data_IF_408863370474
#
_entry.id   IF_408863370474
#
_cell.length_a   1.000
_cell.length_b   1.000
_cell.length_c   1.000
_cell.angle_alpha   90.00
_cell.angle_beta   90.00
_cell.angle_gamma   90.00
#
_symmetry.space_group_name_H-M   'P 1'
#
loop_
_entity.id
_entity.type
_entity.pdbx_description
1 polymer ?
#
# COMPACT_ATOMS: atom_id res chain seq x y z
N UNK A 1 -17.42 3.93 -17.10
CA UNK A 1 -17.03 4.25 -15.06
C UNK A 1 -15.64 3.23 -14.70
N UNK A 2 -15.73 2.28 -14.86
CA UNK A 2 -14.69 1.31 -14.20
C UNK A 2 -13.60 1.64 -14.63
N UNK A 3 -13.23 1.93 -16.19
CA UNK A 3 -11.74 2.57 -17.02
C UNK A 3 -10.88 3.56 -16.59
N UNK A 4 -11.94 4.92 -16.30
CA UNK A 4 -11.74 5.86 -15.43
C UNK A 4 -10.99 5.93 -14.27
N UNK A 5 -12.25 4.86 -13.36
CA UNK A 5 -11.57 4.81 -11.89
C UNK A 5 -9.98 4.49 -11.97
N UNK A 6 -10.41 3.54 -12.79
CA UNK A 6 -8.54 2.32 -12.84
C UNK A 6 -7.40 3.61 -13.29
N UNK A 7 -7.79 4.28 -14.29
CA UNK A 7 -6.85 5.55 -15.20
C UNK A 7 -6.34 6.33 -13.74
N UNK A 8 -7.35 6.43 -12.79
CA UNK A 8 -7.87 8.09 -11.84
C UNK A 8 -6.38 7.41 -10.64
N UNK A 9 -6.31 6.17 -10.27
CA UNK A 9 -5.58 5.16 -9.51
C UNK A 9 -4.37 5.14 -9.89
N UNK A 10 -4.43 4.51 -11.15
CA UNK A 10 -3.35 4.50 -11.47
C UNK A 10 -2.12 5.43 -11.39
N UNK A 11 -2.81 6.51 -11.93
CA UNK A 11 -1.89 7.86 -11.78
C UNK A 11 -1.47 8.31 -10.49
N UNK A 12 -2.24 8.42 -9.55
CA UNK A 12 -2.39 8.28 -8.20
C UNK A 12 -1.20 7.52 -7.61
N UNK A 13 -1.18 6.20 -8.12
CA UNK A 13 -0.16 5.04 -7.80
C UNK A 13 1.26 5.49 -7.90
N UNK A 14 1.45 6.37 -9.44
CA UNK A 14 2.74 6.66 -9.89
C UNK A 14 3.56 7.64 -9.51
N UNK A 15 2.13 8.19 -9.01
CA UNK A 15 2.68 9.83 -8.22
C UNK A 15 3.31 9.24 -6.77
N UNK A 16 2.50 8.52 -5.94
CA UNK A 16 3.16 7.89 -5.13
C UNK A 16 4.26 7.06 -5.23
N UNK A 17 4.43 6.72 -6.25
CA UNK A 17 6.16 6.01 -6.28
C UNK A 17 7.24 6.95 -6.61
N UNK A 18 6.72 7.73 -6.99
CA UNK A 18 7.59 9.02 -7.48
C UNK A 18 8.36 9.93 -5.98
N UNK A 19 7.46 9.87 -5.37
CA UNK A 19 7.25 10.60 -3.89
C UNK A 19 8.01 9.18 -3.30
N UNK A 20 7.93 7.84 -3.48
CA UNK A 20 8.41 6.91 -2.33
C UNK A 20 10.17 7.13 -2.54
N UNK A 21 10.67 7.40 -4.34
CA UNK A 21 12.09 7.35 -5.02
C UNK A 21 12.84 8.23 -3.91
N UNK A 22 11.92 9.68 -4.34
CA UNK A 22 12.46 10.98 -3.87
C UNK A 22 12.95 10.79 -2.35
N UNK A 23 11.95 10.50 -1.36
CA UNK A 23 12.23 10.38 -0.62
C UNK A 23 12.96 9.07 0.01
N UNK A 24 13.58 7.65 -0.38
CA UNK A 24 14.60 7.05 -0.88
C UNK A 24 15.89 7.77 -0.82
N UNK A 25 15.50 7.99 -1.72
CA UNK A 25 16.90 9.39 -2.45
C UNK A 25 17.42 9.69 -1.21
N UNK A 26 16.36 10.67 -0.72
CA UNK A 26 16.83 11.77 0.52
C UNK A 26 17.18 11.06 1.37
N UNK A 27 16.31 9.86 2.18
CA UNK A 27 16.88 9.28 3.12
C UNK A 27 18.33 8.60 3.03
N UNK A 28 18.65 8.00 1.61
CA UNK A 28 19.92 7.17 1.17
C UNK A 28 21.10 8.45 1.72
N UNK A 29 20.40 9.69 1.30
CA UNK A 29 21.87 10.86 0.97
C UNK A 29 21.91 11.19 2.71
N UNK A 30 20.44 11.12 3.54
CA UNK A 30 21.24 11.46 5.04
C UNK A 30 22.10 10.63 5.67
N UNK A 31 21.57 9.26 5.16
CA UNK A 31 22.55 8.17 5.95
C UNK A 31 24.10 8.01 5.35
N UNK A 32 24.27 8.40 3.99
CA UNK A 32 25.54 8.09 3.58
C UNK A 32 26.45 10.07 3.46
N UNK A 33 25.79 10.47 3.23
CA UNK A 33 26.26 12.25 3.30
C UNK A 33 25.92 13.54 5.03
N UNK A 34 25.13 12.58 5.79
CA UNK A 34 24.68 13.28 6.64
C UNK A 34 23.93 14.54 6.99
N UNK A 35 23.50 14.48 5.58
CA UNK A 35 22.91 15.91 4.91
C UNK A 35 21.32 15.72 4.99
N UNK A 36 20.98 17.20 5.97
CA UNK A 36 19.61 17.10 6.42
C UNK A 36 18.58 17.66 5.28
N UNK A 37 18.26 16.61 4.39
CA UNK A 37 17.53 17.36 3.26
C UNK A 37 15.93 18.04 3.89
N UNK A 38 15.47 18.62 2.74
CA UNK A 38 14.62 19.46 2.74
C UNK A 38 12.64 18.08 2.83
N UNK A 39 13.17 17.43 1.78
CA UNK A 39 12.06 16.28 1.47
C UNK A 39 12.08 14.96 3.17
N UNK A 40 13.59 15.12 3.72
CA UNK A 40 12.83 13.94 5.12
C UNK A 40 12.29 15.30 6.28
N UNK A 41 12.61 16.70 6.17
CA UNK A 41 11.74 17.21 6.87
C UNK A 41 10.20 17.60 6.39
N UNK A 42 10.32 17.54 5.65
CA UNK A 42 8.83 16.87 4.93
C UNK A 42 8.23 15.40 5.15
N UNK A 43 9.00 14.72 4.87
CA UNK A 43 8.06 13.30 5.27
C UNK A 43 7.86 13.36 6.58
N UNK A 44 8.80 14.16 7.56
CA UNK A 44 8.51 13.65 9.33
C UNK A 44 7.06 14.37 9.48
N UNK A 45 7.36 15.58 8.82
CA UNK A 45 5.88 17.20 9.13
C UNK A 45 4.40 16.15 8.59
N UNK A 46 4.52 15.58 7.32
CA UNK A 46 3.50 15.05 6.49
C UNK A 46 3.29 14.01 6.06
N UNK A 47 4.05 13.07 7.18
CA UNK A 47 3.87 11.70 6.74
C UNK A 47 2.75 10.85 7.24
N UNK A 48 2.26 11.55 8.58
CA UNK A 48 1.12 10.59 9.18
C UNK A 48 0.17 11.15 8.65
N UNK A 49 -0.32 12.02 8.09
CA UNK A 49 -1.76 12.48 7.15
C UNK A 49 -1.37 11.92 5.74
N UNK A 50 -0.08 11.96 5.39
CA UNK A 50 0.12 11.49 3.98
C UNK A 50 -0.29 9.62 4.41
N UNK A 51 0.14 8.74 5.12
CA UNK A 51 0.03 7.69 5.75
C UNK A 51 -1.63 7.46 5.56
N UNK A 52 -2.44 7.78 6.48
CA UNK A 52 -3.74 8.21 6.28
C UNK A 52 -4.45 7.93 5.06
N UNK A 53 -3.99 8.86 4.44
CA UNK A 53 -5.12 9.55 3.42
C UNK A 53 -4.67 8.12 2.29
N UNK A 54 -3.84 7.43 2.22
CA UNK A 54 -3.03 6.01 1.64
C UNK A 54 -3.89 5.27 2.05
N UNK A 55 -4.41 5.02 2.85
CA UNK A 55 -4.60 3.74 3.96
C UNK A 55 -6.24 4.13 3.61
N UNK A 56 -6.92 5.24 3.68
CA UNK A 56 -8.32 5.50 2.90
C UNK A 56 -8.73 5.39 1.81
N UNK A 57 -7.73 5.86 1.26
CA UNK A 57 -7.70 5.56 -0.90
C UNK A 57 -7.41 4.20 -1.34
N UNK A 58 -6.76 3.53 -0.49
CA UNK A 58 -6.47 1.70 -0.79
C UNK A 58 -8.07 1.35 -0.26
N UNK A 59 -7.73 1.33 0.76
CA UNK A 59 -9.75 1.24 1.48
C UNK A 59 -10.82 1.25 0.30
N UNK A 60 -11.06 2.94 0.32
CA UNK A 60 -12.41 2.99 -0.77
C UNK A 60 -11.94 2.23 -1.99
N UNK A 61 -10.80 2.26 -2.50
CA UNK A 61 -10.87 1.57 -3.76
C UNK A 61 -10.58 0.61 -3.63
N UNK A 62 -10.31 -0.29 -3.03
CA UNK A 62 -10.79 -1.78 -2.28
C UNK A 62 -12.57 -2.45 -2.52
N UNK A 63 -12.81 -1.06 -1.95
CA UNK A 63 -14.14 -1.36 -1.88
C UNK A 63 -15.00 -1.07 -3.48
N UNK A 64 -14.43 -0.14 -4.14
CA UNK A 64 -15.04 0.68 -5.28
C UNK A 64 -15.00 -0.71 -6.03
N UNK A 65 -14.08 -1.70 -6.36
CA UNK A 65 -13.94 -2.92 -6.88
C UNK A 65 -14.47 -4.06 -7.03
N UNK A 66 -15.35 -4.09 -5.48
CA UNK A 66 -15.81 -5.14 -5.00
C UNK A 66 -17.37 -4.67 -5.13
N UNK A 67 -18.08 -3.24 -5.04
CA UNK A 67 -19.06 -3.07 -5.38
C UNK A 67 -19.91 -2.51 -6.33
N UNK A 68 -18.86 -1.88 -6.99
CA UNK A 68 -19.56 -1.26 -8.50
C UNK A 68 -18.57 -1.79 -9.76
N UNK A 69 -17.25 -2.45 -9.46
CA UNK A 69 -16.51 -3.32 -10.58
C UNK A 69 -17.23 -4.79 -10.55
N UNK A 70 -17.64 -5.32 -9.55
CA UNK A 70 -18.53 -6.83 -9.13
C UNK A 70 -17.30 -7.45 -9.19
N UNK A 71 -16.07 -7.01 -8.55
CA UNK A 71 -14.72 -8.17 -8.48
C UNK A 71 -14.36 -8.62 -7.39
N UNK A 72 -14.95 -10.20 -7.45
CA UNK A 72 -14.68 -11.41 -6.51
C UNK A 72 -13.50 -11.26 -5.91
N UNK A 73 -13.33 -10.83 -4.91
CA UNK A 73 -12.07 -10.53 -4.15
C UNK A 73 -11.44 -12.33 -3.73
N UNK A 74 -10.51 -12.54 -4.19
CA UNK A 74 -9.54 -13.90 -3.51
C UNK A 74 -9.01 -13.72 -2.60
N UNK A 75 -8.49 -14.95 -1.94
CA UNK A 75 -8.33 -15.04 -0.34
C UNK A 75 -7.34 -14.18 0.04
N UNK A 76 -6.49 -14.10 -1.02
CA UNK A 76 -5.29 -13.50 -0.29
C UNK A 76 -5.46 -11.53 -0.41
N UNK A 77 -6.18 -11.24 -1.09
CA UNK A 77 -6.55 -10.00 -1.48
C UNK A 77 -7.57 -9.82 0.13
N UNK A 78 -8.49 -10.32 0.84
CA UNK A 78 -9.25 -10.75 1.61
C UNK A 78 -8.05 -10.29 3.06
N UNK A 79 -6.74 -11.06 3.00
CA UNK A 79 -5.71 -11.11 3.69
C UNK A 79 -5.32 -9.58 4.12
N UNK A 80 -5.17 -8.98 2.48
CA UNK A 80 -4.98 -7.72 2.60
C UNK A 80 -5.48 -6.48 3.41
N UNK A 81 -6.87 -6.82 2.89
CA UNK A 81 -8.50 -6.21 3.81
C UNK A 81 -8.24 -6.26 4.57
N UNK A 82 -7.76 -7.46 5.51
CA UNK A 82 -7.86 -7.58 7.26
C UNK A 82 -6.49 -6.48 7.30
N UNK A 83 -5.58 -6.60 7.25
CA UNK A 83 -4.67 -5.40 7.23
C UNK A 83 -4.50 -4.27 7.11
N UNK A 84 -5.13 -3.83 5.86
CA UNK A 84 -5.55 -2.34 6.04
C UNK A 84 -6.35 -1.69 6.57
N UNK A 85 -7.42 -2.46 6.62
CA UNK A 85 -8.99 -1.54 7.10
C UNK A 85 -8.34 -0.99 8.53
N UNK A 86 -7.60 -1.69 9.43
CA UNK A 86 -7.22 -1.40 10.67
C UNK A 86 -6.52 -0.49 10.83
N UNK A 87 -5.60 -0.19 9.79
CA UNK A 87 -4.57 0.82 9.84
C UNK A 87 -5.45 2.51 9.55
N UNK A 88 -6.57 2.22 8.69
CA UNK A 88 -7.21 3.90 8.70
C UNK A 88 -7.58 4.42 9.81
N UNK A 89 -7.77 3.11 11.16
CA UNK A 89 -8.46 3.61 12.03
C UNK A 89 -7.41 4.01 12.79
N UNK A 90 -6.17 3.44 13.36
CA UNK A 90 -5.20 3.43 13.93
C UNK A 90 -4.78 4.91 13.52
N UNK A 91 -4.17 5.03 12.09
CA UNK A 91 -3.44 5.91 11.80
C UNK A 91 -4.60 7.69 12.14
N UNK A 92 -5.46 7.44 11.59
CA UNK A 92 -7.03 8.50 11.90
C UNK A 92 -6.95 9.31 13.46
N UNK A 93 -6.99 7.74 14.54
CA UNK A 93 -6.43 8.05 15.95
C UNK A 93 -5.01 8.80 16.47
N UNK A 94 -4.37 8.07 15.77
CA UNK A 94 -3.58 9.12 15.50
C UNK A 94 -2.58 10.52 15.60
N UNK A 95 -3.12 10.61 14.39
CA UNK A 95 -3.73 11.78 13.70
C UNK A 95 -4.23 12.98 15.07
N UNK A 96 -5.75 12.36 15.44
CA UNK A 96 -5.79 13.09 16.39
C UNK A 96 -5.59 13.12 18.11
N UNK A 97 -5.32 12.12 18.73
CA UNK A 97 -4.19 11.79 20.05
C UNK A 97 -3.15 12.14 19.84
N UNK A 98 -2.37 12.71 18.76
CA UNK A 98 -0.81 12.55 18.27
C UNK A 98 -0.37 11.25 19.10
N UNK A 99 -0.40 10.07 19.14
CA UNK A 99 -0.07 8.93 19.91
C UNK A 99 1.03 8.58 19.21
N UNK A 100 2.35 8.47 19.56
CA UNK A 100 3.13 7.84 18.99
C UNK A 100 3.11 6.39 19.02
N UNK A 101 2.57 5.50 19.78
CA UNK A 101 2.82 3.85 19.69
C UNK A 101 1.66 3.18 18.46
N UNK A 102 1.03 4.11 17.98
CA UNK A 102 0.74 3.69 16.55
C UNK A 102 1.74 3.46 15.58
N UNK A 103 2.73 4.35 15.57
CA UNK A 103 3.64 4.20 14.18
C UNK A 103 4.64 2.57 14.23
N UNK A 104 4.68 2.01 15.29
CA UNK A 104 5.18 0.61 15.39
C UNK A 104 4.42 0.04 14.83
N UNK A 105 2.79 0.02 15.40
CA UNK A 105 1.83 -1.16 15.15
C UNK A 105 1.47 -0.99 13.66
N UNK A 106 2.00 0.19 12.67
CA UNK A 106 1.16 0.10 11.60
C UNK A 106 2.42 -0.25 10.81
N UNK A 107 3.70 0.11 10.99
CA UNK A 107 5.17 -0.75 10.69
C UNK A 107 4.96 -2.10 10.26
N UNK A 108 4.25 -3.02 11.49
CA UNK A 108 4.25 -4.01 11.49
C UNK A 108 3.20 -4.78 10.78
N UNK A 109 1.81 -3.87 10.50
CA UNK A 109 0.93 -4.24 9.71
C UNK A 109 1.19 -4.60 8.42
N UNK A 110 2.05 -3.16 7.86
CA UNK A 110 2.05 -2.60 6.68
C UNK A 110 3.44 -3.66 5.79
N UNK A 111 4.40 -4.04 6.85
CA UNK A 111 4.86 -5.20 6.77
C UNK A 111 4.43 -6.63 6.40
N UNK A 112 3.39 -7.16 6.99
CA UNK A 112 2.79 -8.11 6.64
C UNK A 112 2.22 -7.55 4.79
N UNK A 113 1.19 -6.93 4.67
CA UNK A 113 0.64 -6.61 3.84
C UNK A 113 1.65 -6.27 2.83
N UNK A 114 2.55 -6.03 2.66
CA UNK A 114 3.52 -5.90 1.96
C UNK A 114 4.41 -7.03 1.51
N UNK A 115 4.11 -7.73 2.11
CA UNK A 115 4.83 -9.92 1.94
C UNK A 115 3.67 -10.18 0.96
N UNK A 116 2.33 -9.76 1.95
CA UNK A 116 1.24 -11.15 0.74
C UNK A 116 1.48 -10.34 -0.48
N UNK A 117 1.48 -8.51 -0.62
CA UNK A 117 1.35 -8.02 -1.90
C UNK A 117 2.52 -8.58 -2.86
N UNK A 118 3.75 -8.85 -2.55
CA UNK A 118 5.29 -9.81 -3.14
C UNK A 118 4.13 -11.14 -3.69
N UNK A 119 3.71 -11.62 -3.05
CA UNK A 119 3.35 -13.30 -2.99
C UNK A 119 2.39 -13.22 -4.55
N UNK A 120 1.60 -12.17 -4.07
CA UNK A 120 0.86 -12.46 -5.09
C UNK A 120 0.96 -11.57 -6.30
N UNK A 121 1.43 -10.77 -6.17
CA UNK A 121 2.13 -10.20 -7.72
C UNK A 121 3.17 -11.21 -8.17
N UNK A 122 4.37 -12.10 -7.50
CA UNK A 122 4.64 -12.78 -7.64
C UNK A 122 4.22 -13.83 -8.81
N UNK A 123 3.04 -14.07 -8.15
CA UNK A 123 1.90 -15.16 -8.55
C UNK A 123 1.08 -14.48 -9.86
N UNK A 124 0.92 -13.32 -10.67
CA UNK A 124 0.25 -12.66 -11.44
C UNK A 124 1.40 -12.98 -12.49
N UNK A 125 2.78 -12.78 -12.20
CA UNK A 125 3.42 -12.72 -13.10
C UNK A 125 4.00 -14.43 -13.61
N UNK A 126 3.61 -15.47 -13.05
CA UNK A 126 3.81 -16.99 -13.52
C UNK A 126 4.87 -17.36 -12.84
N UNK A 127 5.73 -16.63 -11.89
CA UNK A 127 7.25 -16.81 -11.39
C UNK A 127 7.25 -17.83 -9.80
N UNK A 128 5.87 -17.68 -9.39
CA UNK A 128 5.51 -18.90 -8.42
C UNK A 128 4.17 -19.30 -9.14
N UNK A 129 4.07 -20.91 -8.92
CA UNK A 129 2.65 -21.65 -9.15
C UNK A 129 1.87 -21.22 -7.45
N UNK A 130 0.56 -20.21 -7.80
CA UNK A 130 -0.49 -20.41 -6.57
C UNK A 130 -0.85 -21.66 -6.79
N UNK A 131 -0.96 -22.86 -5.93
CA UNK A 131 -2.17 -23.59 -5.70
C UNK A 131 -3.51 -22.83 -5.85
N UNK A 132 -4.19 -23.74 -7.13
CA UNK A 132 -5.37 -23.00 -7.63
C UNK A 132 -6.33 -23.44 -5.75
N UNK A 133 -6.46 -21.66 -5.62
CA UNK A 133 -7.32 -21.29 -4.20
C UNK A 133 -9.02 -22.07 -4.06
N UNK A 134 -9.43 -22.71 -5.75
CA UNK A 134 -10.52 -23.26 -5.88
C UNK A 134 -10.95 -24.06 -4.82
N UNK A 135 -10.31 -24.94 -3.98
CA UNK A 135 -10.52 -25.90 -2.69
C UNK A 135 -11.41 -25.41 -1.34
N UNK A 136 -11.60 -23.69 -1.94
CA UNK A 136 -12.77 -23.32 -0.71
C UNK A 136 -13.87 -22.66 -1.44
N UNK A 137 -14.75 -23.06 -2.41
CA UNK A 137 -15.93 -22.27 -1.98
C UNK A 137 -16.67 -21.17 -2.81
N UNK A 138 -15.96 -19.93 -2.57
CA UNK A 138 -16.19 -18.52 -2.38
C UNK A 138 -15.00 -17.52 -2.91
N UNK A 139 -13.64 -18.05 -3.76
CA UNK A 139 -12.63 -17.55 -4.16
C UNK A 139 -12.52 -17.64 -5.35
N UNK A 140 -12.39 -16.80 -6.97
CA UNK A 140 -11.64 -16.69 -7.64
C UNK A 140 -10.16 -16.87 -7.15
N UNK A 141 -9.75 -17.90 -8.55
CA UNK A 141 -8.09 -18.07 -8.80
C UNK A 141 -7.37 -16.74 -8.91
N UNK A 142 -6.65 -16.90 -7.48
CA UNK A 142 -5.76 -15.66 -7.16
C UNK A 142 -5.09 -15.08 -8.35
N UNK A 143 -4.78 -15.84 -9.19
CA UNK A 143 -3.79 -15.49 -10.51
C UNK A 143 -4.51 -14.19 -11.55
N UNK A 144 -6.03 -14.59 -11.31
CA UNK A 144 -6.83 -13.76 -12.40
C UNK A 144 -6.59 -12.51 -12.32
N UNK A 145 -5.81 -11.74 -13.56
CA UNK A 145 -5.51 -10.22 -13.59
C UNK A 145 -6.89 -9.91 -13.71
N UNK A 146 -7.70 -9.16 -13.02
CA UNK A 146 -9.01 -8.10 -13.67
C UNK A 146 -8.37 -6.61 -14.09
N UNK A 147 -7.06 -6.27 -13.87
CA UNK A 147 -6.92 -5.06 -14.06
C UNK A 147 -5.82 -4.67 -14.64
N UNK A 148 -4.98 -4.57 -15.54
CA UNK A 148 -3.78 -4.22 -15.92
C UNK A 148 -3.73 -3.10 -16.39
N UNK A 149 -3.31 -2.01 -16.50
CA UNK A 149 -3.45 -0.62 -16.76
C UNK A 149 -1.91 -0.16 -16.78
N UNK A 150 -1.18 0.30 -17.68
CA UNK A 150 0.04 0.49 -18.06
C UNK A 150 0.77 -0.14 -18.22
N UNK A 151 0.38 -1.64 -18.58
CA UNK A 151 1.44 -3.30 -18.44
C UNK A 151 2.00 -3.27 -17.49
N UNK A 152 1.75 -3.09 -16.34
CA UNK A 152 2.12 -3.11 -15.05
C UNK A 152 1.35 -3.00 -13.88
N UNK A 153 0.81 -2.05 -14.09
CA UNK A 153 -0.31 -1.83 -12.71
C UNK A 153 -1.42 -3.03 -12.66
N UNK A 154 -0.98 -3.73 -11.65
CA UNK A 154 -2.39 -4.73 -11.06
C UNK A 154 -2.92 -4.84 -9.84
N UNK A 155 -4.11 -4.91 -9.59
CA UNK A 155 -4.16 -4.92 -7.74
C UNK A 155 -3.08 -4.63 -6.67
N UNK A 156 -2.52 -6.06 -7.13
CA UNK A 156 -1.46 -6.12 -5.91
C UNK A 156 -0.47 -5.23 -6.11
N UNK A 157 0.00 -4.42 -7.08
CA UNK A 157 0.89 -3.80 -6.87
C UNK A 157 0.33 -2.68 -6.70
N UNK A 158 -0.78 -1.85 -6.84
CA UNK A 158 -1.55 -0.76 -6.15
C UNK A 158 -1.22 -1.31 -4.87
N UNK A 159 -1.71 -2.48 -3.82
CA UNK A 159 -1.56 -2.43 -2.62
C UNK A 159 -0.28 -2.66 -2.33
N UNK A 160 0.44 -3.28 -3.09
CA UNK A 160 2.05 -3.33 -2.54
C UNK A 160 2.65 -1.35 -2.29
N UNK A 161 2.27 -0.63 -3.25
CA UNK A 161 2.73 0.55 -2.82
C UNK A 161 2.23 1.02 -2.10
N UNK A 162 0.84 1.06 -1.95
CA UNK A 162 0.29 2.02 -0.67
C UNK A 162 1.31 1.22 0.74
N UNK A 163 0.86 -0.18 1.46
CA UNK A 163 2.10 -0.51 2.47
C UNK A 163 3.40 -0.24 2.25
N UNK A 164 3.89 -0.33 1.02
CA UNK A 164 5.31 0.17 1.10
C UNK A 164 5.77 1.67 1.37
N UNK A 165 4.53 2.66 0.80
CA UNK A 165 4.35 4.43 1.37
C UNK A 165 4.39 4.49 2.76
N UNK A 166 3.54 3.12 3.19
CA UNK A 166 3.11 3.93 4.84
C UNK A 166 4.30 3.36 5.71
N UNK A 167 4.99 2.19 5.20
CA UNK A 167 6.13 1.94 5.78
C UNK A 167 7.02 2.62 5.88
N UNK A 168 7.68 3.16 4.83
CA UNK A 168 8.55 4.14 4.39
C UNK A 168 8.17 5.18 5.39
N UNK A 169 7.23 5.60 5.06
CA UNK A 169 6.44 7.06 6.07
C UNK A 169 7.06 6.92 7.58
N UNK A 170 6.40 6.01 7.91
CA UNK A 170 6.74 5.61 9.40
C UNK A 170 7.89 5.26 9.84
N UNK A 171 8.69 4.19 9.17
CA UNK A 171 10.07 3.95 9.21
C UNK A 171 11.11 5.38 9.38
N UNK A 172 10.83 6.74 8.25
CA UNK A 172 11.54 7.38 8.45
C UNK A 172 11.29 8.49 9.95
N UNK A 173 10.05 8.68 9.95
CA UNK A 173 9.73 9.18 11.38
C UNK A 173 10.41 8.69 12.55
N UNK A 174 9.83 7.09 12.61
CA UNK A 174 10.88 6.64 14.05
C UNK A 174 12.17 6.75 14.16
N UNK A 175 12.87 6.71 12.52
CA UNK A 175 14.37 6.63 12.90
C UNK A 175 15.10 8.31 12.71
N UNK A 176 14.19 9.12 12.24
CA UNK A 176 14.35 10.68 12.26
C UNK A 176 13.92 11.41 13.65
N UNK A 177 13.34 10.62 15.02
CA UNK A 177 13.85 11.01 16.28
C UNK A 177 14.88 10.55 17.16
#
# INVERSE_FOLDING_TARGET
MVSTANNILSILVILVQIDIAVILIAWAMKYFAKKDNLAIRYAIRWGLPLAFLTALVSTLGSLFYSEIAGYEPCTLCWYQRIVMYPQVITLGLALWKKNEAVVDQSIMLSLIGAMIAVYQYLGQISVIELAPCSAIGYSVSCSKTFVMNYGYITIPMMALTGFSYILLLMLIRKFSK
#
